data_IF_006435311652
#
_entry.id   IF_006435311652
#
_cell.length_a   1.000
_cell.length_b   1.000
_cell.length_c   1.000
_cell.angle_alpha   90.00
_cell.angle_beta   90.00
_cell.angle_gamma   90.00
#
_symmetry.space_group_name_H-M   'P 1'
#
loop_
_entity.id
_entity.type
_entity.pdbx_description
1 polymer ?
#
# COMPACT_ATOMS: atom_id res chain seq x y z
N UNK A 1 27.96 10.43 8.75
CA UNK A 1 27.34 9.26 8.94
C UNK A 1 25.72 9.50 9.07
N UNK A 2 24.82 8.87 8.62
CA UNK A 2 23.54 8.51 8.32
C UNK A 2 23.10 8.12 10.13
N UNK A 3 22.29 8.07 10.43
CA UNK A 3 21.37 7.67 11.77
C UNK A 3 20.20 7.40 11.74
N UNK A 4 19.69 6.51 12.08
CA UNK A 4 17.95 6.21 12.14
C UNK A 4 17.71 6.23 13.13
N UNK A 5 16.08 6.93 13.75
CA UNK A 5 15.01 6.79 14.66
C UNK A 5 14.52 6.49 14.40
N UNK A 6 13.65 5.43 15.14
CA UNK A 6 12.35 5.26 14.97
C UNK A 6 11.90 4.68 16.71
N UNK A 7 10.64 5.81 16.46
CA UNK A 7 9.78 5.75 17.37
C UNK A 7 9.46 4.45 18.16
N UNK A 8 8.85 3.16 17.25
CA UNK A 8 8.20 1.97 17.80
C UNK A 8 9.80 1.24 18.26
N UNK A 9 9.18 0.16 18.84
CA UNK A 9 10.57 -0.93 19.29
C UNK A 9 10.82 -1.99 18.07
N UNK A 10 10.12 -2.29 17.23
CA UNK A 10 10.25 -2.85 16.24
C UNK A 10 10.47 -2.05 15.07
N UNK A 11 10.93 -2.04 14.06
CA UNK A 11 11.62 -1.52 12.36
C UNK A 11 10.10 -1.70 11.40
N UNK A 12 9.86 -1.00 10.48
CA UNK A 12 8.97 -1.81 9.55
C UNK A 12 8.15 -0.83 9.12
N UNK A 13 7.02 -0.58 10.04
CA UNK A 13 5.54 0.18 10.30
C UNK A 13 4.88 -0.27 8.99
N UNK A 14 4.29 0.64 8.42
CA UNK A 14 2.96 0.28 6.83
C UNK A 14 3.42 -0.47 6.35
N UNK A 15 5.13 -0.48 5.53
CA UNK A 15 6.28 -1.08 4.63
C UNK A 15 5.66 -2.90 5.33
N UNK A 16 6.14 -2.96 6.75
CA UNK A 16 5.67 -4.12 6.92
C UNK A 16 4.67 -4.94 7.19
N UNK A 17 3.66 -4.38 6.99
CA UNK A 17 2.04 -4.58 7.12
C UNK A 17 1.51 -4.82 5.44
N UNK A 18 2.40 -4.60 4.28
CA UNK A 18 2.33 -4.36 3.01
C UNK A 18 2.60 -6.41 2.59
N UNK A 19 1.26 -6.27 2.12
CA UNK A 19 1.27 -7.93 1.21
C UNK A 19 1.18 -8.52 0.01
N UNK A 20 1.29 -6.99 -0.74
CA UNK A 20 1.23 -6.99 -2.34
C UNK A 20 2.84 -7.13 -3.02
N UNK A 21 2.81 -6.43 -3.52
CA UNK A 21 4.36 -6.05 -4.34
C UNK A 21 4.98 -4.78 -4.60
N UNK A 22 6.01 -4.73 -5.24
CA UNK A 22 6.16 -3.21 -5.90
C UNK A 22 6.08 -3.07 -7.42
N UNK A 23 5.22 -2.51 -7.92
CA UNK A 23 5.21 -1.77 -8.94
C UNK A 23 6.66 -1.39 -9.74
N UNK A 24 6.92 -1.96 -10.90
CA UNK A 24 7.62 -1.16 -12.09
C UNK A 24 7.52 -1.78 -13.20
N UNK A 25 7.74 -0.67 -14.12
CA UNK A 25 7.65 -1.26 -15.44
C UNK A 25 9.28 -1.37 -15.95
N UNK A 26 9.27 -1.71 -17.69
CA UNK A 26 10.73 -2.32 -17.97
C UNK A 26 11.73 -3.10 -16.90
N UNK A 27 11.54 -3.65 -16.48
CA UNK A 27 12.53 -4.33 -16.00
C UNK A 27 12.83 -5.63 -16.16
N UNK A 28 13.97 -6.01 -15.85
CA UNK A 28 14.88 -7.75 -16.53
C UNK A 28 13.81 -8.30 -16.33
N UNK A 29 12.95 -8.29 -15.17
CA UNK A 29 12.54 -9.65 -14.74
C UNK A 29 11.19 -9.99 -15.77
N UNK A 30 10.70 -8.95 -16.07
CA UNK A 30 9.32 -8.37 -17.29
C UNK A 30 10.41 -9.17 -18.35
N UNK A 31 11.06 -8.68 -19.24
CA UNK A 31 11.97 -9.09 -20.35
C UNK A 31 12.11 -10.82 -20.18
N UNK A 32 12.87 -11.29 -19.28
CA UNK A 32 12.40 -12.70 -18.15
C UNK A 32 11.16 -13.30 -18.90
N UNK A 33 10.55 -13.00 -18.27
CA UNK A 33 8.78 -13.61 -18.25
C UNK A 33 8.23 -13.18 -19.53
N UNK A 34 8.80 -12.31 -20.71
CA UNK A 34 7.89 -11.85 -21.83
C UNK A 34 7.07 -11.17 -22.02
N UNK A 35 6.90 -10.18 -20.45
CA UNK A 35 5.84 -9.20 -20.23
C UNK A 35 6.14 -7.89 -20.72
N UNK A 36 5.44 -7.53 -22.02
CA UNK A 36 5.57 -6.02 -22.84
C UNK A 36 5.02 -5.40 -22.04
N UNK A 37 5.70 -4.43 -21.03
CA UNK A 37 5.46 -3.18 -20.33
C UNK A 37 5.92 -1.63 -20.93
N UNK A 38 5.55 -0.61 -20.60
CA UNK A 38 6.80 0.64 -20.43
C UNK A 38 6.23 1.69 -19.28
N UNK A 39 7.76 2.57 -19.26
CA UNK A 39 7.25 3.83 -18.21
C UNK A 39 5.56 4.82 -18.38
N UNK A 40 5.46 4.77 -19.87
CA UNK A 40 4.30 5.49 -20.56
C UNK A 40 3.15 4.74 -20.27
N UNK A 41 3.33 3.36 -20.29
CA UNK A 41 1.43 2.38 -19.76
C UNK A 41 1.92 2.64 -18.44
N UNK A 42 2.52 2.42 -17.85
CA UNK A 42 3.04 2.50 -16.29
C UNK A 42 2.24 4.26 -15.43
N UNK A 43 2.94 5.01 -16.29
CA UNK A 43 2.67 6.74 -15.92
C UNK A 43 0.60 6.71 -16.61
N UNK A 44 0.48 6.48 -17.31
CA UNK A 44 -1.42 6.47 -18.08
C UNK A 44 -1.98 5.05 -16.97
N UNK A 45 -1.60 4.59 -16.52
CA UNK A 45 -2.28 3.41 -15.33
C UNK A 45 -2.49 4.25 -14.13
N UNK A 46 -1.70 4.60 -13.71
CA UNK A 46 -1.39 5.13 -12.20
C UNK A 46 -2.12 7.25 -12.62
N UNK A 47 -2.18 7.85 -13.64
CA UNK A 47 -2.61 8.91 -13.71
C UNK A 47 -4.04 8.84 -13.80
N UNK A 48 -4.58 7.87 -14.43
CA UNK A 48 -5.94 7.23 -14.48
C UNK A 48 -6.26 7.04 -13.35
N UNK A 49 -5.48 5.80 -12.49
CA UNK A 49 -6.14 5.79 -11.21
C UNK A 49 -6.24 6.36 -10.51
N UNK A 50 -5.28 7.81 -10.40
CA UNK A 50 -5.61 8.73 -9.56
C UNK A 50 -6.27 9.81 -10.08
N UNK A 51 -6.93 9.31 -10.88
CA UNK A 51 -8.00 10.37 -11.42
C UNK A 51 -7.50 11.64 -11.99
N UNK A 52 -6.26 11.31 -12.92
CA UNK A 52 -5.38 12.74 -13.59
C UNK A 52 -5.23 13.64 -12.09
N UNK A 53 -5.00 13.80 -11.03
CA UNK A 53 -4.62 14.59 -10.01
C UNK A 53 -3.17 15.25 -9.54
N UNK A 54 -2.48 13.32 -9.91
CA UNK A 54 -1.44 13.22 -9.78
C UNK A 54 -0.13 14.53 -10.10
N UNK A 55 0.55 14.70 -9.44
CA UNK A 55 2.17 15.96 -9.51
C UNK A 55 2.48 15.04 -10.58
N UNK A 56 2.23 15.50 -12.03
CA UNK A 56 3.24 14.58 -13.21
C UNK A 56 4.36 14.34 -12.74
N UNK A 57 5.08 15.67 -12.61
CA UNK A 57 6.51 15.70 -12.64
C UNK A 57 7.01 14.46 -11.62
N UNK A 58 6.63 14.32 -10.25
CA UNK A 58 6.91 13.48 -9.08
C UNK A 58 6.17 12.19 -10.02
N UNK A 59 5.16 11.92 -10.60
CA UNK A 59 4.56 10.42 -11.16
C UNK A 59 5.80 10.18 -12.77
N UNK A 60 6.51 11.16 -13.19
CA UNK A 60 7.01 10.97 -13.75
C UNK A 60 8.54 10.18 -13.16
N UNK A 61 8.41 10.85 -12.02
CA UNK A 61 9.96 10.71 -11.94
C UNK A 61 10.13 8.96 -11.14
N UNK A 62 8.54 8.60 -10.49
CA UNK A 62 8.81 7.70 -9.73
C UNK A 62 8.60 6.50 -11.08
N UNK A 63 7.96 6.53 -12.18
CA UNK A 63 7.67 5.78 -13.13
C UNK A 63 9.37 5.00 -13.57
N UNK A 64 10.03 6.37 -14.24
CA UNK A 64 11.33 6.47 -14.97
C UNK A 64 12.46 5.65 -13.78
N UNK A 65 11.85 6.07 -12.80
CA UNK A 65 13.03 5.31 -11.84
C UNK A 65 12.47 3.83 -11.10
N UNK A 66 11.46 3.30 -11.52
CA UNK A 66 11.14 2.22 -10.84
C UNK A 66 11.70 0.84 -11.05
N UNK A 67 12.45 0.45 -12.40
CA UNK A 67 13.09 -0.46 -12.62
C UNK A 67 14.76 -0.64 -12.08
N UNK A 68 14.80 0.95 -11.98
CA UNK A 68 16.55 1.00 -11.35
C UNK A 68 16.22 0.85 -9.77
N UNK A 69 15.13 0.58 -8.94
CA UNK A 69 14.75 0.64 -7.81
C UNK A 69 14.87 -0.68 -7.64
N UNK A 70 14.01 -1.82 -7.96
CA UNK A 70 14.11 -3.12 -8.06
C UNK A 70 15.46 -3.85 -8.77
N UNK A 71 16.49 -3.10 -9.79
CA UNK A 71 17.89 -3.13 -9.59
C UNK A 71 19.08 -3.26 -8.32
N UNK A 72 18.32 -2.04 -7.93
CA UNK A 72 19.08 -1.53 -6.32
C UNK A 72 18.66 -2.55 -5.28
N UNK A 73 17.45 -2.78 -4.76
CA UNK A 73 16.90 -3.87 -4.16
C UNK A 73 17.68 -5.54 -4.52
N UNK A 74 17.45 -5.84 -6.17
CA UNK A 74 18.27 -7.19 -6.15
C UNK A 74 19.70 -7.12 -5.52
N UNK A 75 20.65 -5.87 -6.14
CA UNK A 75 21.70 -5.67 -5.73
C UNK A 75 22.16 -6.08 -4.19
N UNK A 76 21.14 -5.85 -3.35
CA UNK A 76 21.02 -5.94 -1.93
C UNK A 76 20.75 -7.11 -1.50
N UNK A 77 20.34 -8.34 -2.44
CA UNK A 77 19.67 -9.63 -2.05
C UNK A 77 18.56 -9.43 -1.64
N UNK A 78 17.87 -8.56 -2.00
CA UNK A 78 16.11 -8.59 -1.88
C UNK A 78 15.67 -8.68 -3.09
N UNK A 79 15.48 -9.75 -3.87
CA UNK A 79 14.91 -10.02 -5.02
C UNK A 79 13.23 -10.28 -5.71
N UNK A 80 12.85 -9.26 -6.08
CA UNK A 80 11.32 -9.53 -6.24
C UNK A 80 11.11 -9.76 -7.76
N UNK A 81 11.05 -10.93 -8.01
CA UNK A 81 11.44 -11.57 -9.60
C UNK A 81 9.45 -12.45 -9.85
N UNK A 82 8.71 -12.25 -9.33
CA UNK A 82 7.20 -13.08 -8.89
C UNK A 82 6.35 -11.95 -9.48
N UNK A 83 6.05 -11.87 -10.69
CA UNK A 83 4.49 -10.80 -11.70
C UNK A 83 3.73 -11.03 -11.57
N UNK A 84 2.86 -10.69 -11.05
CA UNK A 84 1.29 -10.63 -11.01
C UNK A 84 0.56 -8.97 -11.44
N UNK A 85 -0.67 -9.05 -11.95
CA UNK A 85 -1.63 -7.93 -12.02
C UNK A 85 -1.98 -7.65 -10.46
N UNK A 86 -1.88 -5.79 -10.31
CA UNK A 86 -2.94 -5.40 -9.18
C UNK A 86 -3.63 -4.22 -9.68
N UNK A 87 -5.17 -4.11 -9.20
CA UNK A 87 -5.99 -3.83 -9.52
C UNK A 87 -5.79 -2.25 -10.46
N UNK A 88 -6.46 -2.24 -11.30
CA UNK A 88 -6.32 -0.72 -12.11
C UNK A 88 -5.36 -0.76 -13.24
N UNK A 89 -4.32 -1.84 -12.92
CA UNK A 89 -2.71 -2.16 -13.75
C UNK A 89 -3.44 -2.99 -15.23
N UNK A 90 -2.89 -2.19 -16.37
CA UNK A 90 -3.50 -3.07 -17.96
C UNK A 90 -2.50 -3.92 -17.78
N UNK A 91 -1.37 -4.30 -17.25
CA UNK A 91 -0.19 -5.71 -17.51
C UNK A 91 -0.09 -5.53 -16.13
N UNK A 92 0.89 -7.14 -16.08
CA UNK A 92 1.47 -8.04 -14.77
C UNK A 92 2.46 -7.22 -14.32
N UNK A 93 3.01 -6.24 -13.21
CA UNK A 93 3.97 -5.24 -13.40
C UNK A 93 4.38 -5.09 -11.70
N UNK A 94 3.14 -5.49 -10.60
CA UNK A 94 3.24 -5.78 -9.07
C UNK A 94 4.83 -6.82 -8.90
N UNK A 95 5.95 -6.20 -8.77
CA UNK A 95 6.99 -7.68 -8.32
C UNK A 95 6.81 -8.10 -6.82
N UNK A 96 6.43 -9.06 -6.52
CA UNK A 96 6.69 -10.00 -5.30
C UNK A 96 8.07 -10.81 -4.85
N UNK A 97 8.21 -11.29 -3.82
CA UNK A 97 9.23 -12.39 -3.30
C UNK A 97 8.82 -13.77 -4.52
N UNK A 98 10.33 -14.61 -5.00
CA UNK A 98 9.81 -15.54 -5.71
C UNK A 98 8.46 -16.44 -5.48
N UNK A 99 9.05 -16.64 -4.26
CA UNK A 99 7.43 -17.50 -3.40
C UNK A 99 6.51 -16.71 -3.46
N UNK A 100 6.07 -16.06 -4.02
CA UNK A 100 4.57 -15.39 -3.50
C UNK A 100 4.38 -14.93 -2.11
N UNK A 101 5.11 -14.72 -1.32
CA UNK A 101 5.01 -14.72 0.06
C UNK A 101 4.57 -13.33 -0.18
N UNK A 102 4.25 -12.32 0.80
CA UNK A 102 4.00 -10.74 0.98
C UNK A 102 5.14 -9.89 1.08
N UNK A 103 5.57 -8.64 0.33
CA UNK A 103 6.21 -7.99 0.20
C UNK A 103 6.82 -7.94 1.56
N UNK A 104 6.28 -6.88 2.44
CA UNK A 104 6.57 -6.41 3.44
C UNK A 104 7.85 -6.61 4.47
N UNK A 105 7.30 -7.98 4.95
CA UNK A 105 8.57 -8.68 5.64
C UNK A 105 9.79 -8.91 5.00
N UNK A 106 9.74 -9.35 3.74
CA UNK A 106 10.82 -9.82 3.02
C UNK A 106 11.38 -8.36 2.62
N UNK A 107 11.01 -7.55 2.58
CA UNK A 107 11.39 -6.23 2.29
C UNK A 107 12.41 -5.30 3.44
N UNK A 108 11.59 -5.69 4.22
CA UNK A 108 12.16 -4.73 5.67
C UNK A 108 13.41 -5.42 6.14
N UNK A 109 13.14 -7.06 6.33
CA UNK A 109 14.00 -8.18 7.07
C UNK A 109 15.29 -7.46 5.96
N UNK A 110 15.37 -7.88 4.76
CA UNK A 110 16.36 -7.36 3.81
C UNK A 110 17.27 -5.88 3.57
N UNK A 111 16.29 -4.63 4.23
CA UNK A 111 16.49 -3.56 4.38
C UNK A 111 17.82 -3.52 5.40
N UNK A 112 16.59 -4.23 6.94
CA UNK A 112 17.52 -4.13 8.06
C UNK A 112 18.61 -4.84 7.76
N UNK A 113 18.71 -6.16 7.16
CA UNK A 113 20.34 -7.33 6.76
C UNK A 113 20.99 -5.94 6.59
N UNK A 114 21.05 -5.62 5.58
CA UNK A 114 21.64 -4.25 4.76
C UNK A 114 22.60 -3.29 5.59
N UNK A 115 21.48 -2.23 6.81
CA UNK A 115 21.79 -1.23 7.73
C UNK A 115 22.86 -1.88 8.04
N UNK A 116 22.61 -3.08 8.84
CA UNK A 116 23.20 -3.87 9.45
C UNK A 116 24.57 -4.31 9.66
N UNK A 117 24.80 -4.87 8.21
CA UNK A 117 26.22 -5.23 7.22
C UNK A 117 26.82 -3.97 6.86
N UNK A 118 25.96 -2.60 6.94
CA UNK A 118 27.19 -1.20 6.63
C UNK A 118 26.97 -0.75 8.26
N UNK A 119 26.78 -0.86 9.16
CA UNK A 119 27.13 -0.66 10.60
C UNK A 119 26.36 0.67 10.53
N UNK A 120 25.57 1.23 9.96
CA UNK A 120 24.22 1.81 10.06
C UNK A 120 23.61 2.01 11.39
N UNK A 121 23.57 3.58 12.28
CA UNK A 121 23.51 3.09 13.85
C UNK A 121 21.95 3.66 13.58
N UNK A 122 20.61 2.37 14.29
CA UNK A 122 19.51 2.34 13.97
C UNK A 122 18.65 2.46 15.56
N UNK A 123 17.89 3.19 16.25
CA UNK A 123 17.83 3.84 17.18
C UNK A 123 16.46 3.26 17.58
N UNK A 124 15.45 2.49 18.09
CA UNK A 124 14.10 2.10 18.22
C UNK A 124 13.91 2.79 19.66
N UNK A 125 12.31 2.73 19.72
CA UNK A 125 12.13 3.55 20.95
C UNK A 125 12.54 4.76 21.16
N UNK A 126 12.95 5.64 20.17
CA UNK A 126 13.40 7.04 20.20
C UNK A 126 12.19 7.52 19.42
N UNK A 127 11.51 8.74 20.23
CA UNK A 127 10.37 9.59 19.60
C UNK A 127 11.26 10.37 18.87
N UNK A 128 11.25 10.88 17.63
CA UNK A 128 11.27 12.19 17.27
C UNK A 128 10.18 13.40 17.56
N UNK A 129 10.41 14.44 18.24
CA UNK A 129 9.41 15.37 18.93
C UNK A 129 9.61 16.71 17.93
N UNK A 130 10.76 17.34 17.36
CA UNK A 130 10.80 18.15 17.23
C UNK A 130 12.13 18.02 15.77
N UNK A 131 11.78 18.87 15.09
CA UNK A 131 12.82 19.22 13.76
C UNK A 131 13.66 20.72 14.30
N UNK A 132 14.68 20.82 14.11
CA UNK A 132 15.34 22.10 14.73
C UNK A 132 15.95 23.02 13.52
N UNK A 133 15.78 23.81 13.59
CA UNK A 133 16.25 24.92 12.59
C UNK A 133 16.96 26.34 13.24
N UNK A 134 18.35 26.61 12.47
CA UNK A 134 19.10 27.78 12.35
C UNK A 134 19.38 28.64 11.31
N UNK A 135 18.80 29.73 11.32
CA UNK A 135 19.33 30.57 10.34
C UNK A 135 18.19 30.57 9.05
N UNK A 136 17.08 29.68 9.09
CA UNK A 136 15.98 29.44 7.83
C UNK A 136 16.87 27.66 7.94
N UNK A 137 17.82 26.98 8.24
CA UNK A 137 17.95 25.66 7.83
C UNK A 137 18.01 24.82 8.75
N UNK A 138 17.75 23.44 8.37
CA UNK A 138 17.50 22.10 9.24
C UNK A 138 18.74 21.97 9.90
N UNK A 139 18.95 22.06 10.93
CA UNK A 139 19.83 21.62 12.28
C UNK A 139 20.15 20.59 13.32
N UNK A 140 19.22 19.60 13.30
CA UNK A 140 19.11 18.63 13.63
C UNK A 140 17.36 18.63 14.20
N UNK A 141 17.31 17.75 15.36
CA UNK A 141 16.16 16.79 15.43
C UNK A 141 15.90 17.29 17.68
N UNK A 142 15.24 16.68 18.22
CA UNK A 142 15.00 16.92 19.26
C UNK A 142 14.96 15.20 19.45
N UNK A 143 15.00 14.65 20.00
CA UNK A 143 14.35 13.01 20.70
C UNK A 143 14.58 12.85 21.71
N UNK A 144 13.39 11.57 22.31
CA UNK A 144 13.03 11.09 23.69
C UNK A 144 13.54 9.68 23.55
N UNK A 145 14.46 9.53 24.12
CA UNK A 145 15.22 8.19 24.15
C UNK A 145 15.05 7.86 25.74
N UNK A 146 14.51 6.86 25.90
CA UNK A 146 14.81 6.28 27.64
C UNK A 146 14.25 7.76 28.56
N UNK A 147 13.14 8.07 28.64
CA UNK A 147 12.58 9.07 28.78
C UNK A 147 13.21 10.79 28.93
N UNK A 148 14.77 10.61 28.42
CA UNK A 148 15.32 11.89 28.55
C UNK A 148 15.28 12.67 27.19
N UNK A 149 14.95 13.86 27.21
CA UNK A 149 14.85 14.55 26.11
C UNK A 149 16.34 14.94 25.23
N UNK A 150 17.36 14.62 23.96
CA UNK A 150 18.03 15.15 23.09
C UNK A 150 17.90 15.31 22.15
N UNK A 151 19.53 16.36 21.90
CA UNK A 151 19.29 16.95 20.84
C UNK A 151 20.51 16.42 19.92
N UNK A 152 20.00 15.89 18.75
CA UNK A 152 21.45 15.50 17.68
C UNK A 152 21.15 16.49 16.65
N UNK A 153 22.49 16.75 16.34
CA UNK A 153 23.02 18.02 15.49
C UNK A 153 23.17 17.24 14.00
N UNK A 154 22.33 17.47 12.99
CA UNK A 154 22.33 17.35 11.42
C UNK A 154 22.28 18.47 10.59
N UNK A 155 23.12 17.83 9.40
CA UNK A 155 22.92 19.01 8.55
C UNK A 155 21.60 19.10 7.56
N UNK A 156 21.59 17.81 7.47
CA UNK A 156 20.18 17.12 6.86
C UNK A 156 19.50 16.23 7.63
N UNK A 157 17.68 16.03 7.28
CA UNK A 157 16.86 15.62 7.82
C UNK A 157 16.13 15.05 7.10
N UNK A 158 15.77 13.62 6.79
CA UNK A 158 15.05 12.85 5.84
C UNK A 158 13.86 12.05 6.53
N UNK A 159 12.68 12.74 6.51
CA UNK A 159 11.25 12.80 7.17
C UNK A 159 10.78 11.40 6.71
N UNK A 160 10.58 10.11 7.34
CA UNK A 160 9.93 9.58 6.44
C UNK A 160 8.62 8.67 7.82
N UNK A 161 8.08 9.30 8.15
CA UNK A 161 7.37 9.27 9.20
C UNK A 161 6.29 7.98 8.98
N UNK A 162 5.84 7.98 7.51
CA UNK A 162 4.55 7.66 6.74
C UNK A 162 3.56 8.70 6.94
N UNK A 163 2.12 8.21 6.73
CA UNK A 163 0.93 9.08 6.94
C UNK A 163 -0.02 9.20 8.38
N UNK A 164 -1.11 9.44 8.17
CA UNK A 164 -2.02 10.14 9.17
C UNK A 164 -3.12 8.56 9.20
N UNK A 165 -2.91 7.51 8.86
CA UNK A 165 -4.21 6.91 9.16
C UNK A 165 -5.08 6.38 10.27
N UNK A 166 -3.96 6.37 11.25
CA UNK A 166 -4.36 5.48 12.30
C UNK A 166 -4.43 7.15 13.11
N UNK A 167 -4.74 8.60 12.74
CA UNK A 167 -5.16 9.49 13.66
C UNK A 167 -6.57 9.71 13.49
N UNK A 168 -7.74 9.68 13.93
CA UNK A 168 -8.36 9.48 13.67
C UNK A 168 -9.73 10.66 14.01
N UNK A 169 -8.82 11.56 14.69
CA UNK A 169 -9.01 13.24 14.31
C UNK A 169 -8.63 13.81 13.48
N UNK A 170 -7.31 13.20 12.48
CA UNK A 170 -7.04 14.16 11.55
C UNK A 170 -7.53 13.40 10.31
N UNK A 171 -8.33 12.13 10.43
CA UNK A 171 -9.03 11.28 9.34
C UNK A 171 -10.16 12.70 9.33
N UNK A 172 -11.10 12.70 10.63
CA UNK A 172 -12.28 13.38 10.47
C UNK A 172 -12.35 14.67 10.44
N UNK A 173 -11.42 15.83 10.72
CA UNK A 173 -10.98 17.04 9.73
C UNK A 173 -10.91 17.01 8.79
N UNK A 174 -10.67 15.85 7.81
CA UNK A 174 -10.24 16.49 6.61
C UNK A 174 -11.63 15.32 5.23
N UNK A 175 -11.98 13.86 6.49
CA UNK A 175 -12.97 13.40 5.88
C UNK A 175 -13.67 12.82 6.91
N UNK A 176 -14.50 13.49 7.14
CA UNK A 176 -15.86 13.34 8.33
C UNK A 176 -16.50 12.01 7.80
N UNK A 177 -17.23 11.68 6.65
CA UNK A 177 -17.79 10.82 6.30
C UNK A 177 -16.96 9.47 6.63
N UNK A 178 -15.27 9.18 6.69
CA UNK A 178 -14.75 8.63 7.73
C UNK A 178 -14.54 8.25 8.76
N UNK A 179 -15.29 8.87 9.63
CA UNK A 179 -15.20 8.71 11.10
C UNK A 179 -16.27 7.51 11.31
N UNK A 180 -15.40 6.90 11.77
CA UNK A 180 -15.83 5.53 12.92
C UNK A 180 -15.23 4.32 11.75
N UNK A 181 -14.83 4.45 10.97
CA UNK A 181 -13.95 3.44 9.86
C UNK A 181 -12.88 3.22 10.41
N UNK A 182 -12.60 1.28 10.74
CA UNK A 182 -11.46 0.70 11.15
C UNK A 182 -10.12 1.16 9.95
N UNK A 183 -8.97 1.27 10.23
CA UNK A 183 -7.91 1.15 10.19
C UNK A 183 -7.02 0.32 9.69
N UNK A 184 -6.23 -0.29 8.64
CA UNK A 184 -5.28 -0.77 8.45
C UNK A 184 -3.78 -0.86 8.10
N UNK A 185 -3.61 0.20 8.70
CA UNK A 185 -2.26 1.13 8.98
C UNK A 185 -1.94 0.80 10.10
N UNK A 186 -0.25 0.85 10.42
CA UNK A 186 0.37 0.92 11.95
C UNK A 186 0.07 2.18 12.57
N UNK A 187 0.01 1.83 14.13
CA UNK A 187 -0.12 2.70 15.13
C UNK A 187 0.22 3.62 15.52
N UNK A 188 1.31 3.51 14.06
CA UNK A 188 2.44 4.64 13.99
C UNK A 188 2.22 5.85 13.23
N UNK A 189 1.37 5.58 12.76
CA UNK A 189 0.48 6.01 11.32
C UNK A 189 -0.38 7.70 11.71
N UNK A 190 0.32 8.41 12.41
CA UNK A 190 -0.27 9.66 13.09
C UNK A 190 0.23 11.00 12.96
N UNK A 191 0.35 11.10 11.73
CA UNK A 191 0.83 12.56 10.95
C UNK A 191 2.15 12.91 11.83
N UNK A 192 2.42 12.93 12.48
CA UNK A 192 3.63 13.51 13.02
C UNK A 192 4.61 14.19 12.32
N UNK A 193 5.58 13.64 11.37
CA UNK A 193 5.75 14.02 10.76
C UNK A 193 5.72 15.31 9.61
N UNK A 194 4.30 15.44 9.58
CA UNK A 194 3.76 16.05 8.82
C UNK A 194 3.67 17.26 9.55
N UNK A 195 2.90 17.31 11.01
CA UNK A 195 2.69 18.44 11.98
C UNK A 195 4.11 18.92 12.32
N UNK A 196 5.18 17.93 12.27
CA UNK A 196 6.54 18.88 12.38
C UNK A 196 7.23 19.99 11.46
N UNK A 197 6.39 19.33 10.12
CA UNK A 197 7.22 20.02 9.32
C UNK A 197 6.18 21.52 9.03
N UNK A 198 5.51 20.92 8.86
CA UNK A 198 4.22 22.01 9.14
C UNK A 198 4.59 23.45 10.09
N UNK A 199 4.92 23.00 11.05
CA UNK A 199 6.06 23.98 12.08
C UNK A 199 7.06 24.58 11.84
N UNK A 200 7.69 24.39 10.51
CA UNK A 200 9.11 24.81 9.85
C UNK A 200 8.30 25.52 8.56
N UNK A 201 7.04 25.90 8.39
CA UNK A 201 5.99 26.39 7.74
C UNK A 201 6.46 25.57 5.70
N UNK A 202 6.84 24.07 6.47
CA UNK A 202 6.13 23.40 5.01
C UNK A 202 5.08 22.93 4.47
N UNK A 203 4.92 22.92 3.47
CA UNK A 203 3.29 22.92 3.12
C UNK A 203 2.74 21.53 2.45
N UNK A 204 1.22 21.47 2.69
CA UNK A 204 0.54 19.87 2.51
C UNK A 204 -0.33 20.17 1.24
N UNK A 205 -0.18 19.03 0.61
CA UNK A 205 -1.18 19.06 -0.54
C UNK A 205 -2.00 17.38 -0.09
N UNK A 206 -3.47 17.24 -0.83
CA UNK A 206 -4.29 16.14 -1.27
C UNK A 206 -4.61 15.70 0.35
N UNK A 207 -4.81 16.75 1.36
CA UNK A 207 -4.58 15.90 2.80
C UNK A 207 -6.19 15.56 2.75
N UNK A 208 -7.50 15.87 1.91
CA UNK A 208 -8.18 15.24 1.85
C UNK A 208 -8.85 14.16 1.47
N UNK A 209 -7.64 13.63 0.81
CA UNK A 209 -7.35 12.29 -0.52
C UNK A 209 -7.12 11.05 0.48
N UNK A 210 -7.89 10.58 1.07
CA UNK A 210 -7.90 9.37 2.05
C UNK A 210 -8.27 7.98 1.33
N UNK A 211 -7.51 6.98 1.12
CA UNK A 211 -7.77 5.76 0.52
C UNK A 211 -8.62 4.86 1.03
N UNK A 212 -9.88 4.30 0.90
CA UNK A 212 -10.29 3.25 1.61
C UNK A 212 -10.07 1.99 1.11
N UNK A 213 -9.74 0.67 1.95
CA UNK A 213 -9.65 -0.83 0.37
C UNK A 213 -10.69 -1.42 1.29
N UNK A 214 -11.16 -2.14 0.33
CA UNK A 214 -12.75 -3.10 0.09
C UNK A 214 -12.46 -4.18 1.20
N UNK A 215 -11.67 -4.56 1.22
CA UNK A 215 -11.61 -5.65 1.86
C UNK A 215 -10.69 -5.94 3.14
N UNK A 216 -11.18 -4.92 4.17
CA UNK A 216 -10.66 -5.14 5.52
C UNK A 216 -11.81 -5.57 6.47
N UNK A 217 -10.91 -6.74 6.96
CA UNK A 217 -11.91 -7.44 9.03
C UNK A 217 -11.99 -6.49 9.69
N UNK A 218 -13.30 -6.52 9.87
CA UNK A 218 -13.35 -5.15 10.58
C UNK A 218 -12.93 -5.35 11.96
N UNK A 219 -13.08 -6.41 12.48
CA UNK A 219 -12.86 -6.52 13.96
C UNK A 219 -11.30 -6.34 14.24
N UNK A 220 -11.05 -6.51 13.74
CA UNK A 220 -8.99 -6.58 13.48
C UNK A 220 -8.40 -5.62 12.95
N UNK A 221 -8.54 -4.97 11.49
CA UNK A 221 -8.48 -3.87 11.18
C UNK A 221 -7.67 -4.76 9.96
N UNK A 222 -7.72 -6.31 10.28
CA UNK A 222 -6.55 -6.62 9.07
C UNK A 222 -6.97 -6.79 7.08
N UNK A 223 -6.15 -6.28 6.88
CA UNK A 223 -6.31 -6.11 5.44
C UNK A 223 -5.96 -7.74 4.63
N UNK A 224 -7.27 -7.89 3.87
CA UNK A 224 -7.07 -9.03 2.93
C UNK A 224 -6.46 -8.41 1.55
N UNK A 225 -5.89 -9.12 1.39
CA UNK A 225 -4.37 -8.38 0.53
C UNK A 225 -5.68 -9.02 -1.10
N UNK A 226 -5.39 -7.87 -2.09
CA UNK A 226 -5.63 -7.62 -3.14
C UNK A 226 -5.48 -8.92 -4.52
N UNK A 227 -4.46 -10.09 -4.09
CA UNK A 227 -3.81 -10.84 -4.17
C UNK A 227 -5.07 -11.98 -4.22
N UNK A 228 -5.75 -11.71 -3.38
CA UNK A 228 -6.71 -12.89 -3.29
C UNK A 228 -7.82 -12.70 -4.34
N UNK A 229 -8.38 -11.82 -4.35
CA UNK A 229 -9.17 -11.44 -5.84
C UNK A 229 -8.50 -11.30 -6.72
N UNK A 230 -7.41 -10.85 -6.99
CA UNK A 230 -6.08 -11.11 -8.66
C UNK A 230 -6.13 -12.28 -8.79
N UNK A 231 -5.81 -13.38 -8.00
CA UNK A 231 -6.18 -14.89 -7.99
C UNK A 231 -7.44 -15.50 -8.14
N UNK A 232 -8.44 -14.98 -8.35
CA UNK A 232 -10.00 -15.44 -9.15
C UNK A 232 -11.22 -15.44 -8.06
N UNK A 233 -10.79 -14.81 -6.71
CA UNK A 233 -11.86 -14.89 -5.64
C UNK A 233 -13.07 -13.60 -5.84
N UNK A 234 -14.11 -14.09 -5.73
CA UNK A 234 -15.36 -12.96 -6.16
C UNK A 234 -15.94 -12.35 -4.59
N UNK A 235 -16.43 -11.37 -4.70
CA UNK A 235 -17.47 -10.72 -3.75
C UNK A 235 -18.82 -10.77 -3.71
N UNK A 236 -19.40 -11.71 -3.20
CA UNK A 236 -21.06 -11.42 -2.81
C UNK A 236 -21.30 -10.61 -1.49
N UNK A 237 -22.58 -10.01 -1.75
CA UNK A 237 -23.75 -9.49 -0.87
C UNK A 237 -24.08 -10.26 -0.08
N UNK A 238 -24.74 -9.92 0.69
CA UNK A 238 -25.76 -11.24 1.68
C UNK A 238 -26.70 -11.61 1.08
N UNK A 239 -26.90 -11.98 -0.01
CA UNK A 239 -27.99 -12.54 -0.66
C UNK A 239 -27.30 -13.57 -1.46
N UNK A 240 -26.18 -13.19 -1.67
CA UNK A 240 -25.12 -14.63 -2.11
C UNK A 240 -24.78 -14.18 -3.53
N UNK A 241 -25.35 -12.82 -3.94
CA UNK A 241 -25.33 -12.53 -5.56
C UNK A 241 -23.77 -11.50 -5.42
N UNK A 242 -23.04 -11.44 -6.76
CA UNK A 242 -21.87 -10.94 -7.16
C UNK A 242 -22.42 -9.20 -7.53
N UNK A 243 -22.22 -8.05 -6.83
CA UNK A 243 -22.52 -6.78 -7.56
C UNK A 243 -21.61 -5.77 -7.52
N UNK A 244 -20.55 -6.47 -8.20
CA UNK A 244 -18.78 -5.01 -8.71
C UNK A 244 -18.16 -6.21 -9.48
N UNK A 245 -17.53 -5.39 -10.26
CA UNK A 245 -16.54 -6.18 -10.63
C UNK A 245 -15.22 -6.35 -9.79
N UNK A 246 -14.75 -6.93 -9.33
CA UNK A 246 -13.31 -7.38 -8.36
C UNK A 246 -11.98 -6.17 -8.48
N UNK A 247 -11.70 -6.30 -9.59
CA UNK A 247 -10.60 -5.86 -9.66
C UNK A 247 -11.21 -4.20 -10.18
N UNK A 248 -11.73 -4.20 -9.94
CA UNK A 248 -12.18 -2.32 -10.32
C UNK A 248 -10.99 -1.62 -9.92
N UNK A 249 -10.64 -0.22 -9.46
CA UNK A 249 -10.26 0.28 -8.47
C UNK A 249 -10.79 0.70 -7.23
N UNK A 250 -9.69 0.78 -5.85
CA UNK A 250 -10.37 0.29 -4.73
C UNK A 250 -11.08 1.21 -4.36
N UNK A 251 -11.76 2.41 -4.49
CA UNK A 251 -12.84 3.47 -4.20
C UNK A 251 -13.68 3.07 -5.00
N UNK A 252 -13.65 2.40 -6.14
CA UNK A 252 -15.17 2.18 -6.93
C UNK A 252 -15.77 0.66 -6.24
N UNK A 253 -14.80 -0.05 -5.61
CA UNK A 253 -14.87 -1.15 -5.44
C UNK A 253 -15.83 -1.30 -3.65
N UNK A 254 -15.39 -0.28 -2.90
CA UNK A 254 -15.53 0.34 -1.84
C UNK A 254 -16.98 0.91 -1.83
N UNK A 255 -17.19 1.80 -2.77
CA UNK A 255 -18.10 2.40 -2.96
C UNK A 255 -19.72 1.51 -3.56
N UNK A 256 -19.21 0.64 -4.09
CA UNK A 256 -20.06 -0.28 -4.32
C UNK A 256 -20.62 -1.17 -3.29
N UNK A 257 -19.66 -1.51 -2.40
CA UNK A 257 -19.84 -2.46 -0.97
C UNK A 257 -20.79 -1.08 -0.10
N UNK A 258 -20.05 0.09 0.25
CA UNK A 258 -20.82 0.95 0.93
C UNK A 258 -22.38 1.39 0.59
N UNK A 259 -22.95 1.42 -0.94
CA UNK A 259 -24.04 1.20 -1.37
C UNK A 259 -25.06 -0.43 -0.79
N UNK A 260 -24.67 -1.48 -0.23
CA UNK A 260 -25.05 -2.59 0.29
C UNK A 260 -25.77 -2.37 1.51
N UNK A 261 -27.06 -2.73 1.38
CA UNK A 261 -27.48 -2.37 2.60
C UNK A 261 -26.72 -2.30 3.85
N UNK A 262 -26.08 -3.53 4.07
CA UNK A 262 -25.64 -4.06 5.49
C UNK A 262 -24.25 -3.34 5.34
N UNK A 263 -23.61 -2.82 4.56
CA UNK A 263 -21.87 -1.92 4.54
C UNK A 263 -21.07 -3.16 4.44
N UNK A 264 -21.28 -4.56 4.40
CA UNK A 264 -20.39 -5.30 4.08
C UNK A 264 -20.72 -6.89 3.02
N UNK A 265 -19.19 -7.31 2.86
CA UNK A 265 -19.64 -8.61 1.79
C UNK A 265 -18.96 -9.97 2.38
N UNK A 266 -18.95 -10.65 1.32
CA UNK A 266 -18.29 -11.81 1.87
C UNK A 266 -17.00 -12.24 0.34
N UNK A 267 -15.97 -11.93 0.59
CA UNK A 267 -15.28 -12.65 -0.12
C UNK A 267 -14.88 -13.65 -0.18
N UNK A 268 -15.49 -15.14 -1.52
CA UNK A 268 -15.43 -16.55 -1.83
C UNK A 268 -13.90 -16.95 -2.40
N UNK A 269 -13.94 -17.85 -2.12
CA UNK A 269 -12.78 -18.45 -2.94
C UNK A 269 -12.44 -20.05 -2.95
N UNK A 270 -11.90 -20.53 -3.43
CA UNK A 270 -11.57 -22.16 -3.35
C UNK A 270 -10.41 -22.43 -2.54
N UNK A 271 -10.21 -23.90 -2.33
CA UNK A 271 -8.85 -24.44 -1.70
C UNK A 271 -7.54 -24.36 -3.09
N UNK A 272 -8.04 -24.24 -4.66
CA UNK A 272 -6.72 -24.31 -5.24
C UNK A 272 -6.38 -22.56 -5.09
N UNK A 273 -7.21 -21.87 -4.80
CA UNK A 273 -6.70 -20.28 -4.75
C UNK A 273 -5.96 -20.11 -3.63
N UNK A 274 -6.59 -21.10 -2.37
CA UNK A 274 -5.74 -20.62 -1.24
C UNK A 274 -4.37 -21.01 -1.20
N UNK A 275 -3.83 -22.05 -1.89
CA UNK A 275 -2.94 -22.70 -2.60
C UNK A 275 -1.76 -21.93 -3.00
N UNK A 276 -2.59 -21.22 -3.90
CA UNK A 276 -1.76 -20.08 -4.89
C UNK A 276 -1.57 -18.38 -4.09
N UNK A 277 -2.57 -18.08 -2.82
CA UNK A 277 -2.32 -17.13 -2.46
C UNK A 277 -1.88 -17.55 -1.24
N UNK A 278 -0.58 -17.35 -1.16
CA UNK A 278 0.05 -18.12 0.71
C UNK A 278 -0.50 -16.90 1.67
N UNK A 279 -0.93 -15.81 1.88
CA UNK A 279 -1.50 -14.77 2.30
C UNK A 279 -2.70 -15.72 3.17
N UNK A 280 -3.30 -16.76 2.34
CA UNK A 280 -4.82 -16.99 3.62
C UNK A 280 -4.08 -18.23 4.16
N UNK A 281 -3.17 -18.80 4.39
CA UNK A 281 -2.41 -19.56 5.70
C UNK A 281 -2.60 -18.57 6.87
N UNK A 282 -2.36 -17.29 6.85
CA UNK A 282 -2.12 -16.18 7.63
C UNK A 282 -3.36 -15.68 8.24
N UNK A 283 -4.29 -15.78 7.08
CA UNK A 283 -5.58 -15.19 7.67
C UNK A 283 -6.63 -16.60 8.18
N UNK A 284 -6.17 -17.78 7.90
CA UNK A 284 -6.91 -18.85 8.75
C UNK A 284 -6.06 -18.86 9.74
N UNK A 285 -4.83 -18.51 9.97
CA UNK A 285 -4.73 -18.63 11.57
C UNK A 285 -4.86 -17.89 12.39
N UNK A 286 -5.35 -16.43 11.69
CA UNK A 286 -6.02 -15.48 12.60
C UNK A 286 -7.21 -15.75 13.02
N UNK A 287 -8.04 -16.31 12.70
CA UNK A 287 -9.38 -16.90 12.48
C UNK A 287 -10.32 -15.86 11.61
N UNK A 288 -9.72 -15.47 10.35
CA UNK A 288 -10.63 -14.26 9.71
C UNK A 288 -11.40 -15.40 8.46
N UNK A 289 -11.32 -16.55 8.16
CA UNK A 289 -11.43 -17.29 7.20
C UNK A 289 -12.59 -18.02 7.70
N UNK A 290 -14.34 -18.60 7.43
CA UNK A 290 -14.93 -19.31 7.58
C UNK A 290 -14.69 -20.65 6.33
N UNK A 291 -14.84 -21.78 6.71
CA UNK A 291 -14.47 -22.97 5.69
C UNK A 291 -14.95 -23.88 5.70
N UNK A 292 -16.03 -24.74 4.86
CA UNK A 292 -16.49 -25.55 4.44
C UNK A 292 -16.00 -26.51 3.38
N UNK A 293 -16.70 -27.66 3.38
CA UNK A 293 -16.00 -28.68 2.41
C UNK A 293 -17.08 -28.72 1.14
N UNK A 294 -18.41 -27.88 1.44
CA UNK A 294 -19.29 -27.63 0.22
C UNK A 294 -19.78 -26.59 0.20
N UNK A 295 -19.91 -25.59 -1.03
CA UNK A 295 -20.57 -24.72 -1.10
C UNK A 295 -21.82 -24.58 -0.52
N UNK A 296 -22.55 -25.56 -0.54
CA UNK A 296 -23.80 -25.59 0.12
C UNK A 296 -23.81 -25.35 2.03
N UNK A 297 -22.69 -26.06 2.47
CA UNK A 297 -22.06 -25.69 3.38
C UNK A 297 -21.74 -24.31 4.56
N UNK A 298 -20.76 -24.09 3.15
CA UNK A 298 -20.33 -22.70 3.16
C UNK A 298 -21.38 -21.67 3.48
N UNK A 299 -22.38 -21.63 2.19
CA UNK A 299 -23.47 -20.98 2.36
C UNK A 299 -24.52 -20.78 3.77
N UNK A 300 -24.59 -22.01 4.11
CA UNK A 300 -25.27 -22.33 5.59
C UNK A 300 -24.77 -21.46 6.84
N UNK A 301 -23.17 -21.74 7.01
CA UNK A 301 -22.50 -20.91 7.86
C UNK A 301 -22.39 -19.57 7.11
N UNK A 302 -22.70 -18.57 6.44
CA UNK A 302 -22.53 -17.43 6.66
C UNK A 302 -23.89 -16.99 6.06
N UNK A 303 -25.15 -17.47 6.61
CA UNK A 303 -26.33 -17.39 6.70
C UNK A 303 -27.16 -17.01 5.33
N UNK A 304 -26.21 -17.46 4.04
CA UNK A 304 -26.65 -17.24 2.74
C UNK A 304 -27.45 -18.54 2.32
N UNK A 305 -28.56 -18.05 1.20
CA UNK A 305 -29.10 -19.25 0.76
C UNK A 305 -28.41 -20.31 -0.23
N UNK A 306 -27.88 -21.26 -0.05
CA UNK A 306 -27.55 -22.13 -0.57
C UNK A 306 -27.82 -22.13 -2.30
N UNK A 307 -28.62 -22.07 -2.43
CA UNK A 307 -29.09 -22.32 -3.83
C UNK A 307 -28.88 -20.99 -5.01
N UNK A 308 -28.64 -19.79 -4.34
CA UNK A 308 -27.96 -18.61 -4.88
C UNK A 308 -26.73 -19.02 -4.80
N UNK A 309 -26.16 -18.73 -3.86
CA UNK A 309 -24.73 -18.70 -3.73
C UNK A 309 -23.89 -20.07 -5.04
N UNK A 310 -24.66 -21.06 -5.17
CA UNK A 310 -23.99 -22.18 -5.54
C UNK A 310 -24.17 -21.62 -7.41
N UNK A 311 -25.19 -21.60 -7.23
CA UNK A 311 -26.01 -20.69 -8.61
C UNK A 311 -24.94 -19.40 -9.38
N UNK A 312 -24.55 -18.48 -8.16
CA UNK A 312 -23.31 -17.22 -8.72
C UNK A 312 -22.28 -17.84 -9.13
N UNK A 313 -21.77 -18.92 -7.97
CA UNK A 313 -20.53 -19.73 -8.75
C UNK A 313 -20.25 -20.35 -10.00
N UNK A 314 -21.40 -20.87 -9.96
CA UNK A 314 -21.98 -21.57 -11.34
C UNK A 314 -21.51 -21.02 -12.73
N UNK A 315 -22.40 -19.27 -12.40
CA UNK A 315 -21.81 -18.39 -13.48
C UNK A 315 -20.78 -18.22 -13.33
N UNK A 316 -19.93 -17.63 -12.28
CA UNK A 316 -18.37 -16.80 -12.41
C UNK A 316 -17.94 -18.09 -13.04
N UNK A 317 -18.25 -19.43 -12.50
CA UNK A 317 -17.43 -20.63 -13.60
C UNK A 317 -17.08 -20.49 -14.90
N UNK A 318 -18.14 -20.44 -15.00
CA UNK A 318 -18.84 -20.54 -16.78
C UNK A 318 -18.56 -19.38 -17.41
N UNK A 319 -17.87 -17.77 -16.84
CA UNK A 319 -17.35 -16.63 -17.25
C UNK A 319 -16.35 -16.85 -17.38
N UNK A 320 -15.23 -17.47 -16.65
CA UNK A 320 -14.10 -18.13 -16.34
C UNK A 320 -14.06 -19.05 -17.69
N UNK A 321 -14.57 -20.09 -17.75
CA UNK A 321 -14.44 -20.67 -19.11
C UNK A 321 -14.09 -19.78 -20.58
N UNK A 322 -15.27 -19.36 -20.49
CA UNK A 322 -16.06 -18.43 -21.75
C UNK A 322 -14.82 -17.28 -21.41
N UNK A 323 -13.84 -16.76 -20.87
CA UNK A 323 -13.17 -15.62 -20.60
C UNK A 323 -13.86 -14.04 -21.38
N UNK A 324 -14.96 -13.97 -20.60
CA UNK A 324 -15.87 -13.17 -20.55
C UNK A 324 -17.03 -12.83 -19.31
N UNK A 325 -16.83 -11.80 -18.64
CA UNK A 325 -17.83 -11.29 -17.49
C UNK A 325 -18.77 -10.29 -18.03
N UNK A 326 -20.19 -10.74 -18.80
CA UNK A 326 -20.77 -9.80 -19.21
C UNK A 326 -21.85 -9.04 -17.99
N UNK A 327 -21.80 -9.58 -17.01
CA UNK A 327 -22.58 -8.82 -15.68
C UNK A 327 -21.56 -7.75 -15.24
N UNK A 328 -20.31 -7.81 -14.97
CA UNK A 328 -19.62 -6.50 -14.51
C UNK A 328 -18.61 -6.22 -15.12
N UNK A 329 -18.14 -6.83 -16.25
CA UNK A 329 -17.18 -6.48 -17.05
C UNK A 329 -15.77 -7.08 -16.93
N UNK A 330 -15.45 -7.93 -15.71
CA UNK A 330 -13.99 -8.23 -15.33
C UNK A 330 -13.53 -9.22 -16.64
N UNK A 331 -12.02 -8.80 -16.74
CA UNK A 331 -11.17 -8.89 -18.11
C UNK A 331 -9.91 -9.92 -17.83
N UNK A 332 -9.63 -9.35 -16.47
CA UNK A 332 -8.67 -9.80 -16.04
C UNK A 332 -8.87 -11.20 -14.92
N UNK A 333 -7.74 -11.32 -14.07
CA UNK A 333 -7.85 -12.82 -13.36
C UNK A 333 -9.09 -13.54 -13.51
N UNK A 334 -9.14 -14.05 -14.46
CA UNK A 334 -10.37 -15.29 -15.01
C UNK A 334 -9.27 -16.80 -15.24
N UNK A 335 -8.38 -16.60 -14.89
CA UNK A 335 -7.87 -17.69 -15.26
C UNK A 335 -7.94 -19.18 -14.43
N UNK A 336 -8.31 -19.03 -13.72
CA UNK A 336 -8.97 -20.23 -12.75
C UNK A 336 -10.53 -20.01 -12.05
N UNK A 337 -11.28 -20.90 -12.25
CA UNK A 337 -12.29 -21.39 -11.96
C UNK A 337 -12.60 -21.58 -9.78
N UNK A 338 -13.56 -21.63 -9.36
CA UNK A 338 -13.49 -21.80 -8.16
C UNK A 338 -14.75 -23.24 -8.01
N UNK A 339 -13.96 -24.36 -8.03
CA UNK A 339 -14.84 -25.52 -7.96
C UNK A 339 -14.14 -26.74 -7.07
N UNK A 340 -12.68 -26.60 -6.71
CA UNK A 340 -12.61 -27.54 -5.39
C UNK A 340 -12.83 -26.86 -4.19
N UNK A 341 -13.38 -28.04 -3.30
CA UNK A 341 -13.37 -27.61 -1.63
C UNK A 341 -12.19 -27.93 -1.74
N UNK A 342 -11.85 -27.76 0.12
CA UNK A 342 -12.71 -27.01 0.65
C UNK A 342 -12.87 -25.41 0.23
N UNK A 343 -14.20 -24.57 0.35
CA UNK A 343 -14.48 -23.14 0.14
C UNK A 343 -14.20 -22.54 1.04
N UNK A 344 -14.02 -20.98 0.90
CA UNK A 344 -13.45 -20.49 2.13
C UNK A 344 -14.42 -19.01 1.64
N UNK A 345 -15.07 -17.98 2.93
CA UNK A 345 -15.30 -16.89 3.26
C UNK A 345 -14.62 -15.78 4.06
N UNK A 346 -14.32 -14.85 3.38
CA UNK A 346 -13.90 -14.21 4.57
C UNK A 346 -14.98 -12.92 4.21
N UNK A 347 -15.31 -12.40 5.78
CA UNK A 347 -16.71 -11.34 6.07
C UNK A 347 -15.50 -9.52 5.95
N UNK A 348 -16.08 -8.83 5.06
CA UNK A 348 -14.73 -8.14 4.77
C UNK A 348 -15.87 -6.82 4.95
N UNK A 349 -15.29 -5.71 5.02
CA UNK A 349 -15.98 -4.24 4.55
C UNK A 349 -15.20 -2.96 4.72
N UNK A 350 -15.05 -2.31 3.86
CA UNK A 350 -14.10 -0.92 3.53
C UNK A 350 -13.51 -0.66 5.04
N UNK A 351 -11.96 -0.24 4.67
CA UNK A 351 -11.66 0.41 5.53
C UNK A 351 -10.41 1.35 5.35
N UNK A 352 -9.67 2.33 6.29
CA UNK A 352 -9.10 3.19 6.24
C UNK A 352 -7.68 2.72 5.71
N UNK A 353 -6.67 2.83 4.66
CA UNK A 353 -5.71 2.26 4.43
C UNK A 353 -4.52 2.88 3.80
N UNK A 354 -4.90 3.91 3.18
CA UNK A 354 -3.63 4.92 2.98
C UNK A 354 -3.72 6.84 2.91
N UNK A 355 -2.95 7.50 3.19
CA UNK A 355 -3.33 8.91 3.00
C UNK A 355 -2.38 9.18 1.65
N UNK A 356 -3.35 9.61 0.49
CA UNK A 356 -2.29 10.40 -0.57
C UNK A 356 -1.74 11.51 -0.25
N UNK A 357 -2.32 12.13 0.75
CA UNK A 357 -2.03 13.62 0.99
C UNK A 357 -0.89 13.18 2.60
N UNK A 358 -0.16 14.47 2.15
CA UNK A 358 1.10 14.96 3.10
C UNK A 358 1.85 15.96 2.36
N UNK A 359 2.85 16.46 3.10
CA UNK A 359 3.86 17.55 2.49
C UNK A 359 4.31 17.62 1.31
N UNK A 360 4.56 18.31 0.68
CA UNK A 360 5.25 18.92 -0.40
C UNK A 360 6.26 19.16 -0.96
N UNK A 361 6.49 17.84 -1.74
CA UNK A 361 8.52 17.73 -2.25
C UNK A 361 8.18 18.01 -4.00
N UNK A 362 9.69 18.10 -4.41
CA UNK A 362 10.10 18.42 -5.28
C UNK A 362 10.71 16.95 -6.00
N UNK A 363 11.11 16.50 -7.26
CA UNK A 363 11.93 15.48 -7.07
C UNK A 363 13.31 15.32 -6.48
N UNK A 364 14.01 16.12 -6.41
CA UNK A 364 14.78 15.77 -5.26
C UNK A 364 14.56 15.59 -3.86
N UNK A 365 12.83 15.45 -3.28
CA UNK A 365 12.12 15.17 -1.91
C UNK A 365 12.73 16.39 -1.03
N UNK A 366 13.06 17.27 -1.78
CA UNK A 366 13.38 18.24 -0.66
C UNK A 366 12.27 18.75 -0.47
N UNK A 367 11.77 19.26 1.03
CA UNK A 367 10.05 19.96 1.20
C UNK A 367 9.83 21.15 0.62
N UNK A 368 8.75 21.55 0.20
CA UNK A 368 8.38 22.67 -0.19
C UNK A 368 7.93 23.92 0.86
N UNK A 369 8.02 24.92 1.01
CA UNK A 369 7.05 26.00 1.21
C UNK A 369 5.92 26.40 0.28
N UNK A 370 5.16 27.19 0.81
CA UNK A 370 3.67 27.21 0.18
C UNK A 370 4.11 28.25 -1.12
N UNK A 371 5.21 29.17 -1.42
CA UNK A 371 5.70 30.00 -2.40
C UNK A 371 6.96 28.95 -2.87
N UNK A 372 6.83 27.59 -2.89
CA UNK A 372 7.79 27.51 -3.80
C UNK A 372 8.82 26.77 -3.71
N UNK A 373 9.67 27.56 -2.37
CA UNK A 373 10.74 27.43 -2.27
C UNK A 373 10.92 26.69 -1.24
N UNK A 374 11.97 26.11 -1.41
CA UNK A 374 12.89 24.94 -0.36
C UNK A 374 13.49 24.89 1.22
N UNK A 375 12.80 24.40 2.08
CA UNK A 375 13.65 24.21 3.38
C UNK A 375 14.56 23.40 3.11
N UNK A 376 15.54 24.16 3.59
CA UNK A 376 17.17 23.69 3.29
C UNK A 376 18.10 22.87 4.30
N UNK A 377 18.22 21.87 4.01
CA UNK A 377 18.59 20.45 4.44
C UNK A 377 17.32 19.68 5.03
N UNK A 378 16.18 19.84 4.51
CA UNK A 378 14.92 18.96 5.09
C UNK A 378 14.54 18.38 3.50
N UNK A 379 14.31 16.96 3.99
CA UNK A 379 13.56 15.46 2.53
C UNK A 379 13.00 14.94 3.76
N UNK A 380 11.61 15.03 2.51
CA UNK A 380 11.00 13.90 2.47
C UNK A 380 10.71 13.02 1.96
N UNK A 381 10.37 11.47 2.20
CA UNK A 381 9.43 10.65 0.80
C UNK A 381 8.47 9.69 1.77
N UNK A 382 7.76 8.95 1.14
CA UNK A 382 7.23 7.92 1.39
C UNK A 382 5.68 8.47 1.63
N UNK A 383 4.61 7.55 2.69
CA UNK A 383 3.54 8.15 2.74
C UNK A 383 3.45 9.63 3.81
N UNK A 384 4.67 9.91 4.02
CA UNK A 384 4.34 11.26 4.83
C UNK A 384 3.96 12.39 3.49
N UNK A 385 4.45 12.19 2.02
CA UNK A 385 4.60 12.99 1.35
C UNK A 385 3.47 13.10 0.26
N UNK A 386 3.09 14.17 -0.45
CA UNK A 386 1.57 14.29 -0.90
C UNK A 386 1.59 14.74 -2.55
N UNK A 387 0.64 14.28 -3.20
CA UNK A 387 0.93 14.63 -4.55
C UNK A 387 1.41 13.43 -5.71
N UNK A 388 1.92 12.89 -5.07
CA UNK A 388 2.26 11.71 -6.07
C UNK A 388 1.56 10.52 -7.33
N UNK A 389 -0.04 10.30 -5.73
CA UNK A 389 -0.98 9.61 -6.38
C UNK A 389 -2.28 9.78 -6.00
N UNK A 390 -2.30 11.14 -6.53
CA UNK A 390 -3.54 11.44 -6.66
C UNK A 390 -4.59 11.01 -5.90
N UNK A 391 -5.73 11.08 -6.60
CA UNK A 391 -6.81 10.87 -5.73
C UNK A 391 -7.29 9.63 -5.31
N UNK A 392 -6.85 8.52 -5.76
CA UNK A 392 -6.78 7.41 -5.72
C UNK A 392 -5.22 6.15 -5.97
N UNK A 393 -5.05 5.98 -5.19
CA UNK A 393 -3.09 4.65 -5.49
C UNK A 393 -3.56 3.59 -5.91
N UNK A 394 -2.84 2.74 -7.04
CA UNK A 394 -3.11 1.70 -7.23
C UNK A 394 -2.37 0.99 -6.67
N UNK A 395 -2.67 -0.22 -6.29
CA UNK A 395 -1.91 -1.19 -5.62
C UNK A 395 -0.66 -1.17 -6.03
N UNK A 396 0.55 -1.15 -5.09
CA UNK A 396 1.80 -1.88 -5.60
C UNK A 396 2.52 -0.40 -5.79
N UNK A 397 2.07 1.21 -6.14
CA UNK A 397 2.74 2.13 -6.13
C UNK A 397 3.52 2.39 -4.94
N UNK A 398 2.80 2.37 -3.34
CA UNK A 398 2.99 2.41 -2.03
C UNK A 398 4.53 2.42 -1.87
N UNK A 399 4.76 0.93 -2.42
CA UNK A 399 6.32 0.35 -2.08
C UNK A 399 6.63 0.69 -3.44
N UNK A 400 6.94 1.26 -4.43
CA UNK A 400 7.34 1.90 -5.84
C UNK A 400 7.47 3.06 -5.16
N UNK A 401 7.11 3.80 -4.72
CA UNK A 401 7.43 5.06 -3.90
C UNK A 401 7.94 5.13 -2.96
N UNK A 402 8.27 4.54 -1.98
CA UNK A 402 8.97 4.43 -0.65
C UNK A 402 10.46 3.80 -0.92
N UNK A 403 10.76 3.43 -2.22
CA UNK A 403 12.09 3.11 -2.83
C UNK A 403 12.29 3.99 -3.57
N UNK A 404 11.90 3.93 -4.56
CA UNK A 404 12.14 5.71 -5.78
C UNK A 404 12.58 6.71 -4.95
N UNK A 405 11.20 7.13 -4.17
CA UNK A 405 11.65 8.02 -3.10
C UNK A 405 12.66 8.16 -2.16
N UNK A 406 12.39 7.36 -1.13
CA UNK A 406 13.65 6.52 0.10
C UNK A 406 14.81 7.09 -0.44
N UNK A 407 15.10 6.22 -1.96
CA UNK A 407 16.80 6.51 -2.07
C UNK A 407 17.07 7.42 -2.96
N UNK A 408 16.25 8.22 -3.39
CA UNK A 408 16.64 9.23 -3.89
C UNK A 408 16.76 10.59 -2.69
N UNK A 409 15.90 10.56 -1.57
CA UNK A 409 16.34 11.43 -0.70
C UNK A 409 17.54 11.20 0.51
N UNK A 410 17.73 10.21 0.38
CA UNK A 410 19.05 9.71 0.78
C UNK A 410 20.51 10.36 0.16
N UNK A 411 19.99 10.20 -1.15
CA UNK A 411 20.80 10.31 -2.31
C UNK A 411 20.86 12.36 -2.02
N UNK A 412 20.21 12.78 -1.92
CA UNK A 412 20.12 14.15 -2.02
C UNK A 412 20.43 14.81 -0.62
N UNK A 413 20.23 14.53 0.52
CA UNK A 413 20.30 14.47 1.56
C UNK A 413 22.14 14.20 2.14
N UNK A 414 22.45 13.07 1.62
CA UNK A 414 23.58 13.28 1.52
C UNK A 414 24.57 14.22 0.34
N UNK A 415 24.33 14.69 -0.23
CA UNK A 415 24.89 15.36 -1.48
C UNK A 415 25.22 17.05 -0.43
N UNK A 416 23.71 17.38 0.15
CA UNK A 416 24.14 18.44 0.82
C UNK A 416 24.47 18.33 1.90
N UNK A 417 24.69 17.38 3.00
CA UNK A 417 25.57 17.51 4.12
C UNK A 417 27.15 17.11 3.98
N UNK A 418 27.36 17.00 2.53
CA UNK A 418 29.05 17.15 1.81
C UNK A 418 29.50 18.25 1.35
N UNK A 419 28.55 19.50 1.42
CA UNK A 419 29.15 20.06 0.80
C UNK A 419 28.85 21.47 1.47
#
# INVERSE_FOLDING_TARGET
NPVIFLFFSLAGGNTMKSSGGMNASETKFQEELGIEDSNELFFEDTLTGGKGTNNQELLHYLVDNSASAIDWLDSMGITLNNISYSGGASVKRIHRPADGSSVGTYLVDGLIRNITEQSIPLFVNSEVTKINETDGKVSGVEIIIEGETKTITSDAVVVTTGGYGSNHEMIESFRPDLKGYVSTTAASSTGDGIKMIEQLGGATVDMDQIQVHPTVVQDSGMLISETVRGEGAILVNQQGERFVNELETRDNVSAAETALPEQYAYLIFDNELAKRAKQVEYYESEGATIKADTIEELAQQIDIDPATLKATLDTWNNNVKEQKDPEFGRETAMDYDLTTGPFYAIKIAPGIHHTMGGVQINVDTQVLKEDGSVIPGLYAAGEVTGGIHGQNRIGGNAVADIMVFGRQAGVQAAKYANN
#
